data_IF_182047475442
#
_entry.id   IF_182047475442
#
_cell.length_a   1.000
_cell.length_b   1.000
_cell.length_c   1.000
_cell.angle_alpha   90.00
_cell.angle_beta   90.00
_cell.angle_gamma   90.00
#
_symmetry.space_group_name_H-M   'P 1'
#
loop_
_entity.id
_entity.type
_entity.pdbx_description
1 polymer ?
#
# COMPACT_ATOMS: atom_id res chain seq x y z
N UNK A 1 -33.43 14.33 18.57
CA UNK A 1 -32.39 15.59 17.96
C UNK A 1 -32.82 14.95 16.68
N UNK A 2 -33.12 15.49 15.49
CA UNK A 2 -33.29 15.16 14.13
C UNK A 2 -31.99 15.77 13.18
N UNK A 3 -31.38 15.18 13.03
CA UNK A 3 -30.40 15.78 11.57
C UNK A 3 -30.74 16.59 10.76
N UNK A 4 -29.61 17.84 10.24
CA UNK A 4 -30.41 18.20 9.22
C UNK A 4 -28.65 19.21 8.90
N UNK A 5 -28.19 18.65 7.70
CA UNK A 5 -26.98 19.69 7.77
C UNK A 5 -26.98 21.39 7.02
N UNK A 6 -26.02 22.02 7.01
CA UNK A 6 -25.77 23.00 6.67
C UNK A 6 -25.45 23.98 5.16
N UNK A 7 -26.27 22.49 4.14
CA UNK A 7 -26.14 23.39 2.94
C UNK A 7 -27.25 23.84 2.03
N UNK A 8 -28.01 24.32 2.95
CA UNK A 8 -29.11 24.79 2.20
C UNK A 8 -29.10 26.06 1.75
N UNK A 9 -28.25 26.72 1.39
CA UNK A 9 -27.96 28.03 0.68
C UNK A 9 -27.28 28.52 -0.32
N UNK A 10 -27.47 27.40 -1.45
CA UNK A 10 -27.41 27.87 -2.78
C UNK A 10 -28.71 27.10 -3.87
N UNK A 11 -29.61 26.93 -3.60
CA UNK A 11 -30.45 26.53 -4.58
C UNK A 11 -31.49 27.80 -5.22
N UNK A 12 -31.27 28.71 -5.16
CA UNK A 12 -32.29 29.92 -5.16
C UNK A 12 -32.06 30.84 -6.54
N UNK A 13 -31.61 30.26 -7.62
CA UNK A 13 -30.97 31.49 -8.58
C UNK A 13 -30.87 29.75 -9.83
N UNK A 14 -32.16 29.10 -10.24
CA UNK A 14 -32.07 29.13 -11.72
C UNK A 14 -33.25 28.27 -12.27
N UNK A 15 -34.74 28.62 -11.89
CA UNK A 15 -35.82 28.09 -12.58
C UNK A 15 -35.65 28.69 -13.81
N UNK A 16 -36.56 27.64 -14.33
CA UNK A 16 -37.26 27.83 -15.55
C UNK A 16 -35.97 28.34 -16.95
N UNK A 17 -35.61 27.20 -18.24
CA UNK A 17 -36.51 27.29 -19.15
C UNK A 17 -36.74 26.02 -20.05
N UNK A 18 -37.52 25.59 -20.00
CA UNK A 18 -37.43 24.67 -21.81
C UNK A 18 -37.47 23.36 -21.48
N UNK A 19 -38.57 22.05 -21.43
CA UNK A 19 -38.85 21.48 -22.34
C UNK A 19 -39.48 21.89 -23.86
N UNK A 20 -38.61 21.89 -24.90
CA UNK A 20 -39.08 22.18 -26.14
C UNK A 20 -38.20 21.92 -27.45
N UNK A 21 -37.71 21.39 -28.09
CA UNK A 21 -37.63 21.03 -29.74
C UNK A 21 -36.94 19.86 -30.05
N UNK A 22 -37.69 18.62 -30.44
CA UNK A 22 -36.90 18.47 -32.20
C UNK A 22 -35.83 17.14 -32.05
N UNK A 23 -36.02 15.85 -31.82
CA UNK A 23 -36.78 15.07 -32.92
C UNK A 23 -36.55 15.97 -34.03
N UNK A 24 -35.14 15.56 -34.92
CA UNK A 24 -35.35 15.36 -36.67
C UNK A 24 -34.35 15.04 -37.01
N UNK A 25 -34.07 14.18 -37.18
CA UNK A 25 -32.71 13.45 -37.79
C UNK A 25 -31.82 12.44 -38.17
N UNK A 26 -32.45 11.38 -38.39
CA UNK A 26 -32.64 10.31 -39.31
C UNK A 26 -31.72 9.93 -40.29
N UNK A 27 -30.79 8.91 -40.74
CA UNK A 27 -29.96 8.39 -41.95
C UNK A 27 -28.36 9.15 -42.08
N UNK A 28 -27.66 8.09 -42.12
CA UNK A 28 -26.79 7.37 -42.84
C UNK A 28 -25.61 7.98 -43.45
N UNK A 29 -24.57 6.94 -43.59
CA UNK A 29 -23.57 7.39 -44.24
C UNK A 29 -21.89 7.57 -43.46
N UNK A 30 -21.63 6.80 -42.50
CA UNK A 30 -20.41 5.66 -43.31
C UNK A 30 -19.03 6.46 -43.53
N UNK A 31 -17.94 5.89 -42.84
CA UNK A 31 -16.71 5.79 -43.31
C UNK A 31 -15.66 6.64 -42.57
N UNK A 32 -15.16 6.29 -41.69
CA UNK A 32 -13.92 5.55 -41.26
C UNK A 32 -12.53 7.19 -42.23
N UNK A 33 -11.68 7.62 -40.48
CA UNK A 33 -10.09 7.33 -40.36
C UNK A 33 -10.25 8.16 -39.21
N UNK A 34 -9.95 7.75 -38.08
CA UNK A 34 -8.70 8.02 -36.78
C UNK A 34 -8.44 9.56 -36.13
N UNK A 35 -9.22 9.81 -34.97
CA UNK A 35 -8.45 9.96 -34.25
C UNK A 35 -7.72 11.38 -34.59
N UNK A 36 -8.49 12.38 -34.02
CA UNK A 36 -7.95 14.05 -34.48
C UNK A 36 -7.76 14.04 -32.90
N UNK A 37 -6.84 14.69 -33.11
CA UNK A 37 -6.11 15.28 -31.51
C UNK A 37 -7.11 16.77 -30.56
N UNK A 38 -7.05 16.82 -29.30
CA UNK A 38 -6.75 17.97 -28.94
C UNK A 38 -7.58 17.93 -27.61
N UNK A 39 -7.38 17.91 -26.03
CA UNK A 39 -7.64 18.31 -24.92
C UNK A 39 -6.46 18.85 -23.77
N UNK A 40 -6.53 19.81 -24.40
CA UNK A 40 -5.36 20.84 -23.22
C UNK A 40 -6.07 20.93 -21.37
N UNK A 41 -4.92 20.56 -20.55
CA UNK A 41 -5.01 21.30 -19.20
C UNK A 41 -5.81 20.79 -18.35
N UNK A 42 -5.89 20.53 -16.76
CA UNK A 42 -4.60 21.24 -16.29
C UNK A 42 -3.59 20.96 -15.82
N UNK A 43 -2.54 21.57 -15.13
CA UNK A 43 -1.63 21.64 -14.45
C UNK A 43 -1.50 21.51 -12.83
N UNK A 44 -1.68 20.49 -12.13
CA UNK A 44 -2.29 20.28 -10.58
C UNK A 44 -1.91 19.02 -10.45
N UNK A 45 -0.69 18.97 -8.96
CA UNK A 45 0.13 19.68 -8.10
C UNK A 45 0.21 18.57 -7.39
N UNK A 46 1.21 17.18 -7.32
CA UNK A 46 1.74 16.54 -6.45
C UNK A 46 2.32 15.71 -7.58
N UNK A 47 3.58 15.26 -7.54
CA UNK A 47 4.55 14.00 -8.08
C UNK A 47 3.72 12.39 -7.53
N UNK A 48 2.86 12.41 -8.36
CA UNK A 48 2.27 11.02 -8.62
C UNK A 48 3.90 9.81 -9.61
N UNK A 49 4.63 9.63 -8.17
CA UNK A 49 5.77 8.93 -8.48
C UNK A 49 5.66 7.30 -8.63
N UNK A 50 5.60 6.58 -9.10
CA UNK A 50 5.54 4.70 -9.70
C UNK A 50 4.51 4.26 -8.69
N UNK A 51 3.46 4.13 -8.90
CA UNK A 51 2.52 2.87 -8.01
C UNK A 51 3.41 1.77 -7.63
N UNK A 52 3.08 0.96 -6.12
CA UNK A 52 3.60 -0.41 -5.87
C UNK A 52 3.66 -1.27 -6.53
N UNK A 53 5.10 -2.32 -7.18
CA UNK A 53 5.01 -3.21 -8.23
C UNK A 53 4.29 -4.67 -7.30
N UNK A 54 3.32 -4.12 -7.48
CA UNK A 54 2.23 -5.52 -7.55
C UNK A 54 2.26 -6.05 -8.88
N UNK A 55 2.66 -7.76 -8.89
CA UNK A 55 1.84 -8.12 -10.09
C UNK A 55 0.39 -7.99 -10.19
N UNK A 56 0.10 -7.31 -11.20
CA UNK A 56 -1.71 -7.37 -11.42
C UNK A 56 -2.25 -8.47 -12.04
N UNK A 57 -2.06 -9.74 -11.06
CA UNK A 57 -3.40 -10.41 -11.23
C UNK A 57 -4.83 -9.83 -11.67
N UNK A 58 -5.03 -10.04 -13.04
CA UNK A 58 -6.23 -10.23 -13.38
C UNK A 58 -7.40 -10.26 -13.03
N UNK A 59 -7.50 -11.12 -11.71
CA UNK A 59 -8.63 -12.18 -10.81
C UNK A 59 -9.39 -10.77 -9.80
N UNK A 60 -7.82 -9.56 -9.46
CA UNK A 60 -8.24 -9.17 -8.29
C UNK A 60 -8.30 -7.44 -8.59
N UNK A 61 -9.75 -7.41 -9.04
CA UNK A 61 -9.39 -5.76 -9.64
C UNK A 61 -9.84 -4.64 -7.96
N UNK A 62 -9.83 -5.01 -6.82
CA UNK A 62 -9.38 -4.20 -6.00
C UNK A 62 -8.16 -3.70 -5.71
N UNK A 63 -8.24 -2.03 -5.56
CA UNK A 63 -7.17 -1.79 -4.93
C UNK A 63 -6.61 -2.00 -3.45
N UNK A 64 -5.60 -2.28 -3.43
CA UNK A 64 -5.54 -2.58 -1.75
C UNK A 64 -5.71 -1.64 -0.60
N UNK A 65 -6.67 -1.58 -0.21
CA UNK A 65 -7.43 -0.72 1.09
C UNK A 65 -6.53 -0.34 2.51
N UNK A 66 -5.58 -1.16 2.36
CA UNK A 66 -4.56 -1.03 3.74
C UNK A 66 -3.50 -1.83 3.12
N UNK A 67 -2.06 -0.79 3.42
CA UNK A 67 -0.85 -1.67 3.70
C UNK A 67 -0.30 -1.93 5.24
N UNK A 68 0.48 -2.98 4.84
CA UNK A 68 1.71 -3.38 6.46
C UNK A 68 2.69 -3.02 5.82
N UNK A 69 3.27 -2.32 6.49
CA UNK A 69 4.83 -2.23 6.74
C UNK A 69 5.22 -3.24 7.72
N UNK A 70 5.89 -4.41 7.45
CA UNK A 70 6.96 -5.33 8.29
C UNK A 70 8.31 -4.78 8.81
N UNK A 71 8.89 -4.19 7.67
CA UNK A 71 10.19 -3.41 7.68
C UNK A 71 10.47 -2.41 7.40
N UNK A 72 10.62 -1.32 8.17
CA UNK A 72 10.94 0.08 7.19
C UNK A 72 11.17 1.14 8.84
N UNK A 73 11.00 2.43 8.48
CA UNK A 73 11.50 3.14 9.40
C UNK A 73 10.17 3.18 10.90
N UNK A 74 9.15 3.40 10.41
CA UNK A 74 7.73 3.07 11.47
C UNK A 74 7.12 1.72 10.83
N UNK A 75 7.44 0.51 11.84
CA UNK A 75 6.42 -0.40 11.18
C UNK A 75 5.08 -0.60 11.50
N UNK A 76 4.38 -0.81 10.79
CA UNK A 76 2.68 -0.55 11.39
C UNK A 76 1.89 -0.87 10.10
N UNK A 77 0.77 -0.75 10.41
CA UNK A 77 -0.73 -0.69 9.66
C UNK A 77 -1.13 0.89 8.89
N UNK A 78 -1.07 0.90 7.47
CA UNK A 78 -1.54 2.40 7.09
C UNK A 78 -2.67 2.32 6.30
N UNK A 79 -3.33 3.32 6.67
CA UNK A 79 -4.52 3.04 5.04
C UNK A 79 -4.37 4.04 3.75
N UNK A 80 -3.12 4.80 3.72
CA UNK A 80 -2.51 5.50 2.80
C UNK A 80 -1.53 4.96 1.96
N UNK A 81 -1.25 4.60 0.63
CA UNK A 81 0.12 4.68 0.35
C UNK A 81 1.27 5.69 0.37
N UNK A 82 1.01 6.80 0.13
CA UNK A 82 1.65 7.86 0.43
C UNK A 82 2.64 7.74 1.54
N UNK A 83 1.66 7.89 2.96
CA UNK A 83 2.18 7.28 4.36
C UNK A 83 3.23 6.24 4.15
N UNK A 84 2.79 5.01 3.95
CA UNK A 84 3.56 3.66 3.70
C UNK A 84 5.01 4.44 2.92
N UNK A 85 4.81 5.22 1.63
CA UNK A 85 5.86 4.79 0.62
C UNK A 85 7.07 5.77 1.52
N UNK A 86 6.60 7.09 2.32
CA UNK A 86 7.54 7.23 3.25
C UNK A 86 8.12 6.62 4.11
N UNK A 87 8.00 5.67 4.19
CA UNK A 87 8.53 5.15 5.30
C UNK A 87 9.58 3.93 4.82
N UNK A 88 8.89 3.44 3.43
CA UNK A 88 9.61 2.14 2.69
C UNK A 88 10.57 2.63 2.13
N UNK A 89 10.54 4.34 1.15
CA UNK A 89 11.12 4.60 0.34
C UNK A 89 12.90 4.59 1.03
N UNK A 90 13.74 4.56 -0.26
CA UNK A 90 15.29 4.61 -0.04
C UNK A 90 15.45 3.58 1.56
N UNK A 91 14.65 3.27 2.11
CA UNK A 91 14.79 2.05 3.07
C UNK A 91 15.50 0.64 2.42
N UNK A 92 16.65 0.28 2.60
CA UNK A 92 17.76 -1.16 3.03
C UNK A 92 16.73 -2.23 3.39
N UNK A 93 16.28 -2.92 2.68
CA UNK A 93 15.32 -4.16 3.27
C UNK A 93 14.15 -4.01 3.46
N UNK A 94 13.31 -3.17 3.19
CA UNK A 94 11.72 -2.69 3.73
C UNK A 94 10.98 -4.17 3.06
N UNK A 95 10.52 -4.27 4.00
CA UNK A 95 9.03 -5.63 3.85
C UNK A 95 7.80 -4.41 3.54
N UNK A 96 6.93 -4.55 2.84
CA UNK A 96 5.73 -3.64 3.09
C UNK A 96 4.89 -4.79 2.17
N UNK A 97 3.13 -4.98 2.41
CA UNK A 97 2.15 -5.58 1.62
C UNK A 97 0.93 -4.71 1.40
N UNK A 98 0.53 -4.95 0.34
CA UNK A 98 -0.85 -4.42 0.62
C UNK A 98 -1.85 -5.66 1.13
N UNK A 99 -3.13 -4.99 1.29
CA UNK A 99 -4.26 -6.18 1.95
C UNK A 99 -6.06 -5.32 1.58
N UNK A 100 -6.93 -5.73 0.88
CA UNK A 100 -7.94 -5.67 0.43
C UNK A 100 -8.66 -4.93 2.05
N UNK A 101 -9.06 -5.81 2.95
CA UNK A 101 -9.24 -5.57 4.40
C UNK A 101 -8.69 -5.11 5.11
N UNK A 102 -8.25 -4.50 6.26
CA UNK A 102 -7.86 -3.82 7.36
C UNK A 102 -7.72 -4.69 9.00
N UNK A 103 -8.72 -5.67 8.60
CA UNK A 103 -9.08 -6.96 9.42
C UNK A 103 -7.82 -8.02 9.29
N UNK A 104 -7.68 -8.08 7.59
CA UNK A 104 -6.62 -8.98 7.27
C UNK A 104 -5.40 -8.34 7.39
N UNK A 105 -5.26 -7.24 7.13
CA UNK A 105 -3.76 -6.45 7.75
C UNK A 105 -3.44 -6.62 8.92
N UNK A 106 -3.96 -6.23 9.94
CA UNK A 106 -4.25 -6.13 11.40
C UNK A 106 -3.85 -7.78 12.05
N UNK A 107 -4.29 -8.78 11.77
CA UNK A 107 -3.86 -9.93 11.63
C UNK A 107 -2.95 -10.58 11.45
N UNK A 108 -2.51 -10.10 10.07
CA UNK A 108 -0.75 -10.35 9.60
C UNK A 108 -0.01 -10.21 10.52
N UNK A 109 0.08 -8.20 10.71
CA UNK A 109 0.91 -7.84 11.29
C UNK A 109 0.86 -8.37 13.14
N UNK A 110 0.26 -8.59 13.42
CA UNK A 110 0.07 -9.43 14.54
C UNK A 110 0.91 -10.33 14.67
N UNK A 111 0.38 -11.64 14.10
CA UNK A 111 1.16 -12.50 13.56
C UNK A 111 2.81 -12.26 13.37
N UNK A 112 3.19 -11.83 12.56
CA UNK A 112 4.56 -11.53 12.52
C UNK A 112 5.27 -10.57 13.87
N UNK A 113 4.61 -9.69 14.64
CA UNK A 113 5.24 -9.14 16.15
C UNK A 113 5.02 -10.31 17.06
N UNK A 114 4.21 -11.28 16.71
CA UNK A 114 4.19 -12.83 17.39
C UNK A 114 5.57 -13.46 17.52
N UNK A 115 5.87 -13.66 16.12
CA UNK A 115 7.14 -14.07 15.16
C UNK A 115 8.59 -13.88 15.42
N UNK A 116 8.17 -12.53 15.73
CA UNK A 116 9.94 -11.93 15.75
C UNK A 116 10.02 -12.04 17.31
N UNK A 117 9.49 -11.85 18.05
CA UNK A 117 9.29 -12.24 19.97
C UNK A 117 10.35 -13.73 19.66
N UNK A 118 9.80 -14.56 18.94
CA UNK A 118 10.22 -15.84 18.86
C UNK A 118 11.72 -16.20 18.29
N UNK A 119 11.60 -15.45 16.95
CA UNK A 119 12.71 -15.62 16.62
C UNK A 119 14.00 -14.79 16.84
N UNK A 120 13.90 -13.59 17.98
CA UNK A 120 14.81 -12.65 18.83
C UNK A 120 15.52 -13.93 19.46
N UNK A 121 14.49 -14.81 20.51
CA UNK A 121 14.73 -15.95 21.80
C UNK A 121 15.59 -16.69 20.50
N UNK A 122 14.88 -17.33 19.46
CA UNK A 122 15.96 -18.13 18.43
C UNK A 122 17.06 -18.54 18.57
N UNK A 123 17.23 -16.32 17.80
CA UNK A 123 18.48 -15.84 17.46
C UNK A 123 19.80 -15.68 18.61
N UNK A 124 19.29 -15.69 20.05
CA UNK A 124 19.95 -15.35 20.69
C UNK A 124 20.10 -17.19 21.47
N UNK A 125 19.44 -17.21 21.41
CA UNK A 125 19.49 -19.21 21.42
C UNK A 125 20.78 -19.59 20.37
N UNK A 126 20.59 -19.62 19.04
CA UNK A 126 22.02 -19.83 18.13
C UNK A 126 22.81 -19.20 18.26
N UNK A 127 22.85 -17.87 18.81
CA UNK A 127 23.79 -17.58 19.10
C UNK A 127 24.72 -17.73 20.55
N UNK A 128 23.90 -18.15 21.00
CA UNK A 128 24.42 -18.51 22.50
C UNK A 128 25.19 -20.06 22.38
N UNK A 129 24.26 -20.84 21.20
CA UNK A 129 24.55 -22.57 21.01
C UNK A 129 26.70 -22.37 20.43
N UNK A 130 26.24 -21.10 19.50
CA UNK A 130 27.67 -20.84 18.70
C UNK A 130 28.99 -20.50 19.39
N UNK A 131 28.27 -19.51 20.84
CA UNK A 131 29.25 -19.22 21.44
C UNK A 131 29.55 -20.35 22.33
N UNK A 132 28.79 -21.23 22.71
CA UNK A 132 29.17 -21.86 23.77
C UNK A 132 29.91 -23.24 22.97
N UNK A 133 29.71 -23.71 21.89
CA UNK A 133 30.47 -24.40 21.12
C UNK A 133 31.95 -24.07 20.58
N UNK A 134 31.84 -22.38 20.30
CA UNK A 134 33.41 -21.87 20.36
C UNK A 134 33.89 -22.39 21.58
N UNK A 135 33.45 -21.46 22.57
CA UNK A 135 34.37 -21.94 23.76
C UNK A 135 34.38 -23.08 24.31
N UNK A 136 33.51 -23.88 24.26
CA UNK A 136 34.20 -25.44 24.85
C UNK A 136 35.24 -26.35 23.66
N UNK A 137 35.33 -26.10 22.28
CA UNK A 137 36.30 -26.21 21.52
C UNK A 137 37.51 -25.73 21.90
N UNK A 138 37.15 -24.13 21.99
CA UNK A 138 38.88 -23.26 21.84
C UNK A 138 39.21 -24.01 23.77
N UNK A 139 38.68 -24.52 24.56
CA UNK A 139 39.26 -25.24 25.63
C UNK A 139 39.74 -26.40 25.93
N UNK A 140 38.82 -26.99 25.05
CA UNK A 140 39.55 -28.38 25.00
C UNK A 140 41.16 -28.18 24.08
N UNK A 141 41.09 -27.29 22.74
CA UNK A 141 42.29 -27.17 21.85
C UNK A 141 43.40 -26.75 22.82
N UNK A 142 43.05 -25.56 23.92
CA UNK A 142 44.26 -25.20 24.67
C UNK A 142 45.00 -26.44 25.65
N UNK A 143 43.74 -27.38 26.28
CA UNK A 143 44.17 -28.34 26.66
C UNK A 143 45.45 -29.47 26.30
N UNK A 144 44.77 -29.76 24.96
CA UNK A 144 45.98 -30.39 24.43
C UNK A 144 46.95 -29.74 24.17
N UNK A 145 47.16 -28.19 23.97
CA UNK A 145 48.54 -27.63 23.61
C UNK A 145 49.21 -27.52 24.83
N UNK A 146 48.64 -27.28 26.27
CA UNK A 146 49.35 -27.69 27.35
C UNK A 146 49.64 -29.14 28.11
N UNK A 147 48.63 -29.86 27.56
CA UNK A 147 49.42 -31.32 28.12
C UNK A 147 50.28 -31.72 26.98
#
# INVERSE_FOLDING_TARGET
MAYVEPYALQSMMTTTTHLHAADLGRRMGRATTLNGSLASAPREGTGAEAGPCWPLDSRDLSMPTTYVVYKGRVPGVYDDWEDCRRQVHRFSGNSYKGYPTRVEAEGRYARYLAGEMRDMRRNRMKTMAFVMMVIVTMLVMFYVIVV
#
